data_IF_489569220534
#
_entry.id   IF_489569220534
#
_cell.length_a   1.000
_cell.length_b   1.000
_cell.length_c   1.000
_cell.angle_alpha   90.00
_cell.angle_beta   90.00
_cell.angle_gamma   90.00
#
_symmetry.space_group_name_H-M   'P 1'
#
loop_
_entity.id
_entity.type
_entity.pdbx_description
1 polymer ?
#
# COMPACT_ATOMS: atom_id res chain seq x y z
N UNK A 1 -6.87 30.26 5.79
CA UNK A 1 -6.20 29.25 6.73
C UNK A 1 -7.15 28.70 7.08
N UNK A 2 -7.02 27.04 6.82
CA UNK A 2 -7.61 25.99 6.88
C UNK A 2 -7.64 25.23 8.13
N UNK A 3 -8.86 25.10 9.01
CA UNK A 3 -9.14 24.60 10.10
C UNK A 3 -8.89 22.93 10.02
N UNK A 4 -7.95 21.89 10.47
CA UNK A 4 -7.73 20.61 10.55
C UNK A 4 -9.06 19.99 10.81
N UNK A 5 -10.21 20.58 11.67
CA UNK A 5 -10.91 19.86 11.39
C UNK A 5 -12.57 19.61 10.33
N UNK A 6 -12.03 20.61 9.56
CA UNK A 6 -12.43 20.89 8.14
C UNK A 6 -11.87 19.77 7.30
N UNK A 7 -10.88 19.61 7.64
CA UNK A 7 -10.14 19.06 6.94
C UNK A 7 -9.38 20.05 5.33
N UNK A 8 -8.54 19.42 4.94
CA UNK A 8 -7.85 19.87 3.73
C UNK A 8 -7.10 18.66 2.68
N UNK A 9 -7.28 18.87 1.16
CA UNK A 9 -6.23 18.27 0.94
C UNK A 9 -5.10 18.61 0.24
N UNK A 10 -4.09 18.03 0.19
CA UNK A 10 -2.40 18.49 0.17
C UNK A 10 -1.93 16.74 -0.87
N UNK A 11 -1.15 17.44 -2.02
CA UNK A 11 -0.90 16.42 -2.39
C UNK A 11 -1.12 14.97 -2.24
N UNK A 12 -2.27 14.96 -3.03
CA UNK A 12 -3.02 13.79 -3.27
C UNK A 12 -3.67 12.84 -1.76
N UNK A 13 -3.63 13.79 -0.95
CA UNK A 13 -3.87 12.90 0.52
C UNK A 13 -5.19 14.30 1.16
N UNK A 14 -6.07 13.58 1.90
CA UNK A 14 -7.06 14.46 2.75
C UNK A 14 -6.56 14.13 4.09
N UNK A 15 -6.29 15.46 4.59
CA UNK A 15 -6.24 15.43 5.99
C UNK A 15 -7.15 15.92 7.24
N UNK A 16 -7.69 15.27 7.84
CA UNK A 16 -8.28 16.06 9.04
C UNK A 16 -8.14 15.09 10.20
N UNK A 17 -9.15 16.33 11.36
CA UNK A 17 -9.07 15.73 12.50
C UNK A 17 -10.46 15.78 12.83
N UNK A 18 -10.58 14.15 13.49
CA UNK A 18 -11.73 14.05 14.07
C UNK A 18 -11.52 13.66 15.31
N UNK A 19 -12.46 14.61 16.25
CA UNK A 19 -12.49 14.79 17.98
C UNK A 19 -10.53 14.52 18.24
N UNK A 20 -9.93 14.00 18.75
CA UNK A 20 -8.72 13.55 19.12
C UNK A 20 -7.78 12.66 18.28
N UNK A 21 -8.59 12.17 16.64
CA UNK A 21 -7.74 11.79 16.10
C UNK A 21 -7.72 12.12 15.11
N UNK A 22 -6.44 12.43 14.31
CA UNK A 22 -5.73 13.09 13.12
C UNK A 22 -5.81 11.14 12.28
N UNK A 23 -6.38 11.99 11.03
CA UNK A 23 -6.56 10.72 10.11
C UNK A 23 -5.91 11.29 8.61
N UNK A 24 -5.33 10.43 7.71
CA UNK A 24 -4.89 10.73 6.58
C UNK A 24 -5.45 9.67 5.61
N UNK A 25 -6.34 10.64 4.62
CA UNK A 25 -7.27 9.41 3.89
C UNK A 25 -6.62 9.85 2.42
N UNK A 26 -7.08 9.08 1.11
CA UNK A 26 -6.56 9.54 -0.20
C UNK A 26 -8.09 10.71 -0.35
N UNK A 27 -6.90 11.64 -1.24
CA UNK A 27 -8.09 12.69 -1.98
C UNK A 27 -8.98 12.19 -2.73
N UNK A 28 -10.46 12.69 -2.78
CA UNK A 28 -11.01 12.86 -3.89
C UNK A 28 -10.68 12.98 -5.21
N UNK A 29 -9.96 13.66 -5.46
CA UNK A 29 -9.16 14.51 -6.62
C UNK A 29 -8.45 13.84 -6.88
N UNK A 30 -7.06 12.66 -6.05
CA UNK A 30 -6.32 12.11 -6.59
C UNK A 30 -7.19 10.56 -6.98
N UNK A 31 -7.98 10.09 -6.53
CA UNK A 31 -8.46 9.22 -6.34
C UNK A 31 -9.48 8.98 -8.37
N UNK A 32 -9.81 10.24 -8.44
CA UNK A 32 -10.89 10.35 -9.23
C UNK A 32 -9.69 10.75 -10.19
N UNK A 33 -8.56 11.34 -10.14
CA UNK A 33 -7.76 11.11 -11.70
C UNK A 33 -7.30 9.99 -12.19
N UNK A 34 -6.88 9.61 -10.75
CA UNK A 34 -6.35 7.65 -11.03
C UNK A 34 -7.00 6.78 -11.89
N UNK A 35 -8.48 7.12 -11.75
CA UNK A 35 -10.07 6.69 -12.45
C UNK A 35 -9.73 6.86 -13.83
N UNK A 36 -9.75 8.09 -13.65
CA UNK A 36 -9.55 8.66 -15.39
C UNK A 36 -8.78 8.24 -16.31
N UNK A 37 -7.17 8.48 -15.46
CA UNK A 37 -6.15 7.39 -15.90
C UNK A 37 -6.57 5.99 -16.52
N UNK A 38 -6.84 5.25 -15.64
CA UNK A 38 -7.44 3.71 -16.22
C UNK A 38 -8.35 3.38 -17.10
N UNK A 39 -9.39 4.30 -17.08
CA UNK A 39 -10.73 4.42 -17.76
C UNK A 39 -10.13 5.43 -19.40
N UNK A 40 -9.12 6.21 -19.58
CA UNK A 40 -8.52 6.41 -20.54
C UNK A 40 -7.51 5.32 -21.03
N UNK A 41 -6.31 4.78 -20.46
CA UNK A 41 -5.70 3.30 -21.17
C UNK A 41 -6.82 2.54 -21.59
N UNK A 42 -7.81 1.93 -20.69
CA UNK A 42 -8.47 0.70 -21.23
C UNK A 42 -9.28 1.59 -22.68
N UNK A 43 -9.36 2.70 -23.23
CA UNK A 43 -10.13 2.90 -23.93
C UNK A 43 -9.20 3.34 -25.26
N UNK A 44 -8.00 3.62 -24.94
CA UNK A 44 -6.54 3.62 -26.30
C UNK A 44 -6.17 2.58 -26.37
N UNK A 45 -6.18 1.50 -25.78
CA UNK A 45 -5.30 0.76 -25.93
C UNK A 45 -6.15 -0.42 -26.32
N UNK A 46 -5.73 -0.78 -27.34
CA UNK A 46 -6.08 -2.37 -27.87
C UNK A 46 -5.29 -3.91 -27.34
N UNK A 47 -3.89 -3.66 -27.34
CA UNK A 47 -3.26 -5.04 -26.91
C UNK A 47 -3.62 -5.16 -25.53
N UNK A 48 -4.23 -6.59 -25.29
CA UNK A 48 -4.30 -6.60 -23.82
C UNK A 48 -3.27 -6.92 -22.97
N UNK A 49 -1.83 -7.23 -23.79
CA UNK A 49 -0.45 -7.47 -23.12
C UNK A 49 -0.55 -6.21 -22.59
N UNK A 50 -0.58 -4.73 -23.27
CA UNK A 50 0.22 -3.80 -23.30
C UNK A 50 -0.41 -2.85 -21.91
N UNK A 51 -2.12 -3.30 -22.10
CA UNK A 51 -2.73 -2.59 -21.31
C UNK A 51 -2.69 -3.19 -19.76
N UNK A 52 -1.94 -4.42 -19.42
CA UNK A 52 -1.99 -4.95 -18.57
C UNK A 52 -0.51 -4.39 -18.16
N UNK A 53 0.58 -4.06 -18.91
CA UNK A 53 1.66 -3.87 -18.51
C UNK A 53 1.49 -2.08 -17.91
N UNK A 54 0.93 -1.32 -18.54
CA UNK A 54 0.45 -0.06 -18.19
C UNK A 54 -0.48 0.25 -17.09
N UNK A 55 -1.61 -0.81 -17.05
CA UNK A 55 -2.33 -0.47 -15.67
C UNK A 55 -1.80 -1.02 -14.83
N UNK A 56 -0.49 -1.72 -14.68
CA UNK A 56 0.21 -2.60 -13.27
C UNK A 56 1.58 -1.62 -12.98
N UNK A 57 1.94 -0.75 -14.00
CA UNK A 57 2.69 0.23 -13.86
C UNK A 57 2.17 1.06 -13.28
N UNK A 58 0.90 2.00 -13.15
CA UNK A 58 0.06 2.91 -12.61
C UNK A 58 -0.05 2.44 -11.45
N UNK A 59 -0.83 0.97 -11.55
CA UNK A 59 -1.20 0.99 -9.89
C UNK A 59 -0.38 0.38 -9.07
N UNK A 60 1.21 -0.09 -9.54
CA UNK A 60 1.83 0.10 -8.40
C UNK A 60 2.68 0.84 -8.11
N UNK A 61 2.65 2.34 -8.79
CA UNK A 61 3.27 3.88 -8.24
C UNK A 61 2.11 4.17 -7.23
N UNK A 62 0.93 3.89 -7.61
CA UNK A 62 0.08 4.77 -7.43
C UNK A 62 -0.22 4.05 -5.62
N UNK A 63 -0.41 2.87 -5.44
CA UNK A 63 -0.58 2.00 -4.58
C UNK A 63 0.35 2.28 -3.21
N UNK A 64 1.91 2.46 -3.59
CA UNK A 64 2.81 2.57 -3.10
C UNK A 64 3.31 3.95 -2.45
N UNK A 65 2.74 4.67 -3.27
CA UNK A 65 2.57 6.38 -2.49
C UNK A 65 1.10 6.35 -1.66
N UNK A 66 0.09 6.01 -1.52
CA UNK A 66 -0.73 5.59 -0.86
C UNK A 66 -1.24 4.54 0.21
N UNK A 67 0.01 3.96 0.72
CA UNK A 67 0.29 2.99 1.10
C UNK A 67 0.05 2.85 2.97
N UNK A 68 0.00 4.61 2.86
CA UNK A 68 -0.28 4.50 4.36
C UNK A 68 -1.08 4.97 4.86
N UNK A 69 -2.55 5.30 3.75
CA UNK A 69 -3.76 5.63 4.22
C UNK A 69 -4.29 5.32 5.21
N UNK A 70 -4.93 5.96 5.60
CA UNK A 70 -6.02 5.39 6.36
C UNK A 70 -7.18 4.57 5.63
N UNK A 71 -7.65 3.21 5.99
CA UNK A 71 -8.89 2.74 5.55
C UNK A 71 -8.75 2.76 3.90
N UNK A 72 -7.23 2.03 3.31
CA UNK A 72 -6.74 2.03 2.49
C UNK A 72 -7.26 0.79 1.80
N UNK A 73 -8.04 -0.17 2.36
CA UNK A 73 -8.47 -1.42 1.97
C UNK A 73 -9.83 -1.18 1.42
N UNK A 74 -10.83 -0.15 1.45
CA UNK A 74 -11.67 -0.13 1.37
C UNK A 74 -11.93 0.78 -0.09
N UNK A 75 -10.78 1.38 -0.62
CA UNK A 75 -10.28 2.49 -1.45
C UNK A 75 -9.71 1.42 -2.86
N UNK A 76 -9.44 0.73 -2.29
CA UNK A 76 -8.45 -1.03 -2.79
C UNK A 76 -9.43 -1.88 -3.12
N UNK A 77 -10.33 -2.13 -2.41
CA UNK A 77 -11.42 -3.16 -3.03
C UNK A 77 -12.95 -2.41 -4.11
N UNK A 78 -12.77 -1.15 -4.01
CA UNK A 78 -13.79 -0.58 -4.93
C UNK A 78 -12.60 -0.20 -6.35
N UNK A 79 -11.65 0.24 -6.03
CA UNK A 79 -10.51 -0.28 -7.50
C UNK A 79 -10.84 -1.49 -7.98
N UNK A 80 -10.42 -2.55 -7.54
CA UNK A 80 -10.13 -3.71 -8.49
C UNK A 80 -11.59 -3.82 -9.00
N UNK A 81 -12.70 -3.60 -8.23
CA UNK A 81 -14.32 -3.73 -9.57
C UNK A 81 -14.10 -2.65 -10.18
N UNK A 82 -13.88 -1.39 -9.88
CA UNK A 82 -14.05 -0.45 -10.57
C UNK A 82 -12.88 -1.02 -12.01
N UNK A 83 -11.97 -1.55 -11.98
CA UNK A 83 -11.10 -2.10 -12.95
C UNK A 83 -11.60 -2.90 -13.79
N UNK A 84 -12.01 -4.04 -13.16
CA UNK A 84 -13.16 -5.28 -13.38
C UNK A 84 -14.02 -4.96 -14.39
N UNK A 85 -15.25 -3.94 -14.49
CA UNK A 85 -15.65 -3.42 -14.99
C UNK A 85 -14.97 -2.68 -16.17
N UNK A 86 -14.14 -1.52 -16.04
CA UNK A 86 -13.32 -1.29 -17.39
C UNK A 86 -12.92 -2.65 -18.24
N UNK A 87 -12.42 -3.68 -17.50
CA UNK A 87 -12.12 -4.64 -18.43
C UNK A 87 -12.99 -4.99 -19.31
N UNK A 88 -14.02 -5.23 -18.46
CA UNK A 88 -15.20 -5.82 -19.28
C UNK A 88 -15.70 -5.50 -20.76
N UNK A 89 -15.57 -3.98 -19.82
CA UNK A 89 -16.45 -2.91 -21.20
C UNK A 89 -15.22 -3.04 -22.40
N UNK A 90 -14.21 -2.90 -21.76
CA UNK A 90 -12.79 -3.56 -23.06
C UNK A 90 -13.12 -4.65 -23.77
N UNK A 91 -13.25 -5.57 -23.02
CA UNK A 91 -13.45 -7.15 -24.00
C UNK A 91 -14.79 -6.96 -24.82
N UNK A 92 -15.98 -6.48 -24.57
CA UNK A 92 -16.87 -6.58 -25.25
C UNK A 92 -17.02 -5.62 -26.43
N UNK A 93 -15.70 -4.34 -26.28
CA UNK A 93 -15.68 -3.69 -27.49
C UNK A 93 -14.24 -4.58 -28.14
N UNK A 94 -13.91 -5.45 -28.01
CA UNK A 94 -12.89 -6.07 -28.75
C UNK A 94 -13.39 -7.28 -29.35
N UNK A 95 -14.32 -8.04 -28.39
CA UNK A 95 -15.09 -8.77 -28.71
C UNK A 95 -16.54 -8.90 -28.73
N UNK A 96 -16.96 -8.09 -29.54
CA UNK A 96 -18.31 -7.39 -30.24
C UNK A 96 -19.26 -8.74 -30.45
N UNK A 97 -18.64 -10.17 -31.13
CA UNK A 97 -19.79 -11.05 -31.28
C UNK A 97 -19.62 -12.17 -30.44
N UNK A 98 -19.07 -11.90 -28.95
CA UNK A 98 -18.60 -12.57 -28.07
C UNK A 98 -20.00 -12.26 -26.79
N UNK A 99 -20.78 -13.04 -25.69
CA UNK A 99 -20.97 -13.22 -24.74
C UNK A 99 -20.29 -12.68 -23.47
N UNK A 100 -20.24 -12.22 -22.53
CA UNK A 100 -19.53 -11.41 -21.27
C UNK A 100 -19.13 -13.10 -20.52
N UNK A 101 -20.16 -13.99 -20.35
CA UNK A 101 -19.55 -15.11 -20.08
C UNK A 101 -17.95 -15.70 -20.61
N UNK A 102 -17.85 -15.76 -22.16
CA UNK A 102 -17.06 -15.94 -22.80
C UNK A 102 -15.76 -15.21 -23.01
N UNK A 103 -15.75 -13.65 -22.76
CA UNK A 103 -14.93 -12.31 -22.64
C UNK A 103 -14.27 -12.59 -20.98
N UNK A 104 -15.45 -13.61 -20.17
CA UNK A 104 -14.82 -13.51 -18.51
C UNK A 104 -14.07 -15.38 -18.65
N UNK A 105 -14.66 -16.11 -19.52
CA UNK A 105 -13.90 -17.41 -19.31
C UNK A 105 -12.16 -17.23 -20.09
N UNK A 106 -11.90 -16.02 -21.16
CA UNK A 106 -11.41 -16.26 -22.26
C UNK A 106 -9.76 -15.60 -20.87
N UNK A 107 -10.26 -14.29 -20.49
CA UNK A 107 -9.31 -13.66 -19.50
C UNK A 107 -9.29 -13.58 -18.59
N UNK A 108 -10.76 -14.24 -17.36
CA UNK A 108 -10.01 -14.32 -16.24
C UNK A 108 -9.86 -15.55 -15.98
N UNK A 109 -8.55 -16.10 -15.03
CA UNK A 109 -7.99 -17.09 -14.36
C UNK A 109 -7.81 -17.07 -13.31
N UNK A 110 -8.33 -18.04 -12.54
CA UNK A 110 -8.05 -18.48 -10.76
C UNK A 110 -6.72 -18.37 -10.62
N UNK A 111 -5.86 -17.45 -9.85
CA UNK A 111 -4.84 -17.80 -9.65
C UNK A 111 -4.88 -16.96 -8.18
N UNK A 112 -3.97 -17.82 -7.17
CA UNK A 112 -3.98 -17.81 -5.59
C UNK A 112 -4.49 -17.01 -5.25
N UNK A 113 -5.96 -17.79 -5.14
CA UNK A 113 -7.55 -17.66 -4.75
C UNK A 113 -8.19 -16.66 -5.01
N UNK A 114 -8.32 -15.68 -6.60
CA UNK A 114 -8.40 -15.03 -7.15
C UNK A 114 -8.82 -14.87 -8.35
N UNK A 115 -9.91 -14.11 -8.97
CA UNK A 115 -10.22 -14.11 -10.58
C UNK A 115 -9.37 -13.36 -10.56
N UNK A 116 -8.17 -13.17 -11.81
CA UNK A 116 -7.56 -12.26 -11.98
C UNK A 116 -7.14 -12.16 -14.01
N UNK A 117 -7.21 -11.32 -14.21
CA UNK A 117 -7.02 -10.85 -16.13
C UNK A 117 -5.57 -11.15 -16.18
N UNK A 118 -5.80 -11.91 -17.17
CA UNK A 118 -4.80 -12.92 -17.64
C UNK A 118 -4.71 -13.09 -18.97
N UNK A 119 -3.18 -12.48 -20.02
CA UNK A 119 -3.47 -13.02 -21.53
C UNK A 119 -2.03 -13.80 -21.21
N UNK A 120 -2.30 -14.84 -22.59
CA UNK A 120 -1.01 -15.76 -22.42
C UNK A 120 -0.43 -15.02 -23.88
N UNK A 121 0.98 -14.96 -24.08
CA UNK A 121 1.49 -14.93 -25.45
C UNK A 121 2.52 -15.42 -25.94
N UNK A 122 2.74 -16.06 -26.74
CA UNK A 122 3.68 -16.81 -27.01
C UNK A 122 4.75 -17.49 -25.96
N UNK A 123 4.12 -17.98 -25.39
CA UNK A 123 4.23 -18.47 -23.84
C UNK A 123 4.53 -17.98 -22.60
N UNK A 124 4.45 -16.71 -23.07
CA UNK A 124 4.63 -15.61 -22.10
C UNK A 124 3.33 -15.20 -21.19
N UNK A 125 3.24 -15.27 -19.58
CA UNK A 125 1.91 -15.11 -19.11
C UNK A 125 1.80 -13.74 -18.73
N UNK A 126 1.25 -12.47 -18.83
CA UNK A 126 0.74 -11.28 -18.60
C UNK A 126 -0.51 -11.67 -17.46
N UNK A 127 -0.59 -11.25 -16.38
CA UNK A 127 -0.97 -10.73 -14.77
C UNK A 127 -1.41 -9.89 -14.51
N UNK A 128 -2.79 -9.60 -14.60
CA UNK A 128 -3.22 -7.92 -14.01
C UNK A 128 -2.88 -7.81 -12.40
N UNK A 129 -2.39 -7.10 -11.78
CA UNK A 129 -2.12 -6.70 -10.56
C UNK A 129 -3.39 -6.44 -9.89
N UNK A 130 -3.43 -6.51 -8.99
CA UNK A 130 -4.47 -6.39 -7.73
C UNK A 130 -4.00 -5.19 -6.84
N UNK A 131 -5.38 -4.34 -6.46
CA UNK A 131 -4.70 -3.61 -5.19
C UNK A 131 -5.04 -4.35 -3.66
N UNK A 132 -3.56 -4.73 -2.98
CA UNK A 132 -3.68 -5.34 -2.18
C UNK A 132 -2.34 -5.44 -0.93
N UNK A 133 -1.79 -4.36 -1.68
CA UNK A 133 -0.10 -4.13 -0.59
C UNK A 133 -1.20 -4.15 0.32
N UNK A 134 -0.24 -4.72 1.58
CA UNK A 134 -0.29 -4.06 2.99
C UNK A 134 -0.24 -2.93 3.20
N UNK A 135 -1.82 -2.19 3.99
CA UNK A 135 -0.83 -0.73 4.79
C UNK A 135 0.53 -0.84 5.51
N UNK A 136 1.00 0.34 5.23
CA UNK A 136 1.84 0.25 5.64
C UNK A 136 2.14 1.05 7.15
N UNK A 137 2.04 0.24 8.34
CA UNK A 137 1.86 0.90 9.31
C UNK A 137 2.47 2.15 9.52
N UNK A 138 1.74 3.22 9.52
CA UNK A 138 2.28 4.86 10.27
C UNK A 138 3.02 4.27 11.78
N UNK A 139 4.52 5.25 11.16
CA UNK A 139 5.54 4.83 12.12
C UNK A 139 4.61 5.52 13.65
N UNK A 140 4.80 5.08 14.98
CA UNK A 140 4.32 5.66 16.16
C UNK A 140 4.66 7.37 16.06
N UNK A 141 3.83 7.87 16.75
CA UNK A 141 3.94 9.42 16.74
C UNK A 141 5.00 9.40 17.38
N UNK A 142 6.22 10.20 17.03
CA UNK A 142 7.37 10.54 18.20
C UNK A 142 6.52 11.55 18.75
N UNK A 143 7.24 11.72 20.00
CA UNK A 143 6.20 12.65 21.20
C UNK A 143 6.14 14.50 20.51
N UNK A 144 5.04 14.71 20.41
CA UNK A 144 4.83 16.08 20.44
C UNK A 144 6.45 17.00 20.74
N UNK A 145 7.22 16.54 22.10
CA UNK A 145 7.95 17.67 22.78
C UNK A 145 9.43 17.09 22.70
N UNK A 146 9.66 15.93 21.28
CA UNK A 146 10.63 15.63 20.91
C UNK A 146 11.08 16.49 19.16
N UNK A 147 11.63 17.46 19.22
CA UNK A 147 12.26 18.52 17.81
C UNK A 147 12.99 16.99 17.26
N UNK A 148 12.25 16.87 16.04
CA UNK A 148 13.50 15.82 14.64
C UNK A 148 14.09 16.17 14.48
N UNK A 149 14.22 17.67 14.30
CA UNK A 149 15.36 18.22 13.97
C UNK A 149 16.59 18.66 14.73
N UNK A 150 16.54 18.53 16.20
CA UNK A 150 17.35 18.80 17.04
C UNK A 150 18.33 17.09 17.02
N UNK A 151 19.65 17.47 17.03
CA UNK A 151 20.45 16.22 17.05
C UNK A 151 20.07 15.78 18.43
N UNK A 152 20.30 16.73 19.44
CA UNK A 152 20.42 16.00 20.35
C UNK A 152 18.71 14.91 21.08
N UNK A 153 18.17 15.17 20.01
CA UNK A 153 16.98 13.81 20.44
C UNK A 153 17.06 12.85 18.98
N UNK A 154 18.42 12.84 18.45
CA UNK A 154 18.59 12.06 17.72
C UNK A 154 18.51 10.15 17.78
N UNK A 155 18.90 9.86 18.81
CA UNK A 155 18.86 8.74 20.30
C UNK A 155 17.42 8.68 20.18
N UNK A 156 17.11 9.45 21.01
CA UNK A 156 15.51 9.07 21.41
C UNK A 156 14.64 8.82 19.67
N UNK A 157 14.99 9.23 18.91
CA UNK A 157 14.12 9.44 17.45
C UNK A 157 14.39 8.17 17.03
N UNK A 158 15.76 7.39 16.95
CA UNK A 158 16.25 6.26 16.60
C UNK A 158 15.83 5.03 17.13
N UNK A 159 15.73 4.90 18.29
CA UNK A 159 15.03 4.47 19.64
C UNK A 159 13.61 4.02 19.38
N UNK A 160 13.33 5.32 19.39
CA UNK A 160 11.38 4.45 18.28
C UNK A 160 11.61 4.45 17.12
N UNK A 161 12.40 4.51 16.44
CA UNK A 161 12.60 3.71 14.78
C UNK A 161 12.40 2.58 15.06
N UNK A 162 13.26 2.31 15.79
CA UNK A 162 13.86 1.00 15.83
C UNK A 162 13.12 -0.36 16.67
N UNK A 163 12.71 0.43 17.72
CA UNK A 163 11.83 -0.71 18.09
C UNK A 163 10.28 -0.70 17.24
N UNK A 164 9.86 -0.61 16.09
CA UNK A 164 8.98 -0.51 15.09
C UNK A 164 9.51 -1.83 14.37
N UNK A 165 10.93 -1.35 13.94
CA UNK A 165 11.12 -2.29 12.84
C UNK A 165 11.28 -4.27 13.52
N UNK A 166 11.46 -3.86 14.47
CA UNK A 166 11.58 -5.52 15.21
C UNK A 166 10.41 -6.31 14.61
N UNK A 167 10.78 -7.04 13.67
CA UNK A 167 9.87 -8.91 13.96
C UNK A 167 10.30 -9.75 15.11
N UNK A 168 10.18 -9.07 16.28
CA UNK A 168 10.56 -10.15 17.24
C UNK A 168 8.99 -10.59 18.15
N UNK A 169 9.06 -11.91 18.16
CA UNK A 169 8.30 -12.32 19.48
C UNK A 169 8.25 -11.37 20.14
N UNK A 170 6.65 -11.41 20.92
CA UNK A 170 6.31 -10.40 22.23
C UNK A 170 7.58 -10.60 23.08
N UNK A 171 8.10 -12.25 23.63
CA UNK A 171 9.17 -12.22 24.59
C UNK A 171 10.18 -10.94 24.15
N UNK A 172 10.85 -11.20 23.15
CA UNK A 172 11.91 -10.77 22.46
C UNK A 172 11.84 -9.25 22.70
N UNK A 173 10.71 -9.02 22.43
CA UNK A 173 10.03 -7.52 22.33
C UNK A 173 10.31 -6.92 23.83
N UNK A 174 10.33 -7.18 24.98
CA UNK A 174 9.55 -7.06 26.28
C UNK A 174 11.23 -7.20 26.97
N UNK A 175 12.36 -7.99 26.48
CA UNK A 175 13.50 -8.22 26.99
C UNK A 175 14.27 -6.88 26.46
N UNK A 176 14.21 -6.40 24.68
CA UNK A 176 14.71 -5.59 24.36
C UNK A 176 14.20 -4.08 24.82
N UNK A 177 13.21 -4.36 25.18
CA UNK A 177 12.72 -3.02 25.68
C UNK A 177 13.23 -2.39 26.96
N UNK A 178 13.36 -3.81 28.02
CA UNK A 178 13.77 -3.88 29.36
C UNK A 178 15.25 -3.24 29.05
N UNK A 179 16.09 -3.74 28.54
CA UNK A 179 17.35 -3.40 27.80
C UNK A 179 17.57 -2.29 27.19
N UNK A 180 16.64 -1.42 26.78
CA UNK A 180 16.55 -0.08 25.93
C UNK A 180 17.47 -0.28 24.31
N UNK A 181 17.34 -1.20 24.33
CA UNK A 181 17.95 -2.08 23.06
C UNK A 181 19.59 -1.84 23.21
N UNK A 182 19.88 -2.38 23.92
CA UNK A 182 21.25 -2.29 24.67
C UNK A 182 22.18 -4.21 25.00
N UNK A 183 23.47 -4.21 24.73
CA UNK A 183 23.42 -5.75 25.03
C UNK A 183 24.12 -5.53 27.00
N UNK A 184 23.32 -6.34 27.43
CA UNK A 184 23.92 -6.25 29.04
C UNK A 184 25.32 -6.53 29.25
N UNK A 185 26.03 -7.69 28.41
CA UNK A 185 27.16 -7.22 28.95
C UNK A 185 28.07 -6.71 27.77
N UNK A 186 27.94 -6.36 26.57
CA UNK A 186 29.48 -5.22 26.04
C UNK A 186 28.76 -3.77 25.93
N UNK A 187 27.10 -3.52 26.23
CA UNK A 187 26.66 -2.27 25.96
C UNK A 187 26.39 -1.44 24.75
N UNK A 188 27.01 -2.38 23.94
CA UNK A 188 26.43 -2.06 22.37
C UNK A 188 24.90 -1.92 22.22
N UNK A 189 24.95 -1.22 20.96
CA UNK A 189 23.42 -1.46 20.35
C UNK A 189 23.62 -2.55 19.86
N UNK A 190 21.98 -3.28 20.22
CA UNK A 190 21.33 -4.28 18.89
C UNK A 190 20.90 -4.21 18.39
N UNK A 191 21.25 -4.79 17.05
CA UNK A 191 20.47 -4.10 15.70
C UNK A 191 19.38 -4.95 15.52
N UNK A 192 17.92 -4.54 15.49
CA UNK A 192 16.81 -5.25 15.39
C UNK A 192 16.66 -6.58 14.38
N UNK A 193 17.17 -6.07 13.14
CA UNK A 193 17.87 -6.76 11.42
C UNK A 193 18.38 -7.60 11.82
N UNK A 194 18.99 -8.12 13.03
CA UNK A 194 20.27 -9.12 13.03
C UNK A 194 19.57 -10.49 14.01
N UNK A 195 19.22 -11.79 13.55
CA UNK A 195 18.86 -12.85 14.59
C UNK A 195 19.67 -12.57 15.89
N UNK A 196 18.89 -12.64 17.00
CA UNK A 196 19.49 -12.73 18.38
C UNK A 196 19.00 -13.45 19.00
N UNK A 197 19.61 -14.47 19.65
CA UNK A 197 19.07 -15.58 20.74
C UNK A 197 18.60 -14.78 22.18
N UNK A 198 17.64 -15.37 22.96
CA UNK A 198 17.33 -14.95 24.06
C UNK A 198 18.36 -16.02 25.30
N UNK A 199 19.15 -15.96 26.21
CA UNK A 199 19.83 -16.41 27.42
C UNK A 199 19.05 -16.14 28.27
N UNK A 200 18.27 -17.27 28.62
CA UNK A 200 17.25 -17.58 29.55
C UNK A 200 18.51 -17.88 30.96
N UNK A 201 18.97 -16.73 31.91
CA UNK A 201 19.81 -17.08 33.14
C UNK A 201 18.70 -16.76 34.38
#
# INVERSE_FOLDING_TARGET
>A
ICSIYQGFDFLGWNFRCYSNTFLSHISKTSLSKHRKEIKYLTKTIHSPEMLIAKINSKARGWMNYHRCSNGIWKVWGNLNHYIYERLMKWGRRHHSNKTDKWIFNHYWKHIDGRWTFTVIIKGKTSTLLHYNLPQKRTGRRVSQNINVFDLNNKEKIRQVQLAKSTNFSFQKTQVWKKQKGLCPGCKQFLNPERPYTIDLH
#
